data_IF_306993527258
#
_entry.id   IF_306993527258
#
_cell.length_a   1.000
_cell.length_b   1.000
_cell.length_c   1.000
_cell.angle_alpha   90.00
_cell.angle_beta   90.00
_cell.angle_gamma   90.00
#
_symmetry.space_group_name_H-M   'P 1'
#
loop_
_entity.id
_entity.type
_entity.pdbx_description
1 polymer ?
#
# COMPACT_ATOMS: atom_id res chain seq x y z
N UNK A 1 33.76 33.32 8.41
CA UNK A 1 32.48 33.53 7.17
C UNK A 1 32.41 32.15 6.96
N UNK A 2 31.23 31.68 7.65
CA UNK A 2 30.34 30.44 7.81
C UNK A 2 28.99 31.23 6.17
N UNK A 3 29.29 30.52 4.66
CA UNK A 3 28.67 30.67 4.01
C UNK A 3 28.13 28.90 3.46
N UNK A 4 26.99 28.34 4.54
CA UNK A 4 26.38 27.26 4.16
C UNK A 4 24.48 26.99 4.46
N UNK A 5 23.87 27.99 3.89
CA UNK A 5 22.50 28.19 4.62
C UNK A 5 21.90 28.54 3.32
N UNK A 6 21.80 27.59 2.67
CA UNK A 6 20.72 27.88 1.00
C UNK A 6 19.32 27.66 1.73
N UNK A 7 19.08 28.58 2.21
CA UNK A 7 17.57 28.88 1.87
C UNK A 7 17.23 29.53 1.00
N UNK A 8 17.46 29.26 -0.55
CA UNK A 8 17.00 29.69 -1.59
C UNK A 8 15.20 30.11 -1.37
N UNK A 9 15.18 31.33 -1.13
CA UNK A 9 13.65 32.16 -1.12
C UNK A 9 13.60 32.99 -2.16
N UNK A 10 13.28 32.70 -3.47
CA UNK A 10 12.63 33.98 -4.44
C UNK A 10 11.59 34.42 -3.87
N UNK A 11 11.68 35.44 -3.84
CA UNK A 11 10.76 36.57 -3.07
C UNK A 11 10.12 37.32 -4.56
N UNK A 12 9.16 37.12 -5.11
CA UNK A 12 8.25 38.28 -6.19
C UNK A 12 7.17 39.31 -5.40
N UNK A 13 7.80 40.21 -5.82
CA UNK A 13 7.01 41.26 -5.62
C UNK A 13 5.85 41.18 -6.72
N UNK A 14 4.67 41.83 -6.69
CA UNK A 14 3.47 42.01 -7.21
C UNK A 14 3.93 43.63 -7.66
N UNK A 15 2.89 44.18 -8.62
CA UNK A 15 3.13 45.41 -9.52
C UNK A 15 2.85 46.90 -8.13
N UNK A 16 2.04 45.70 -7.53
CA UNK A 16 1.68 47.07 -6.03
C UNK A 16 2.70 47.07 -4.76
N UNK A 17 3.97 46.57 -5.30
CA UNK A 17 5.12 46.49 -4.05
C UNK A 17 4.57 46.14 -2.95
N UNK A 18 3.60 44.77 -2.87
CA UNK A 18 3.40 44.42 -1.28
C UNK A 18 4.20 42.91 -1.86
N UNK A 19 4.01 42.28 -0.91
CA UNK A 19 5.03 40.98 0.05
C UNK A 19 4.31 40.16 -1.26
N UNK A 20 4.79 39.36 -2.40
CA UNK A 20 4.17 38.32 -3.03
C UNK A 20 3.90 36.98 -1.98
N UNK A 21 3.80 36.17 -2.71
CA UNK A 21 4.31 34.60 -1.96
C UNK A 21 5.67 34.28 -2.26
N UNK A 22 5.88 33.76 -0.74
CA UNK A 22 7.36 33.03 -0.78
C UNK A 22 7.21 31.84 -1.98
N UNK A 23 7.86 31.67 -2.30
CA UNK A 23 8.24 30.49 -3.59
C UNK A 23 9.23 29.76 -3.15
N UNK A 24 9.25 28.42 -2.11
CA UNK A 24 10.70 27.85 -2.09
C UNK A 24 10.96 27.13 -3.31
N UNK A 25 12.07 26.41 -3.18
CA UNK A 25 12.93 25.97 -3.98
C UNK A 25 13.75 24.63 -3.51
N UNK A 26 13.51 23.49 -4.35
CA UNK A 26 14.55 22.16 -3.98
C UNK A 26 14.78 21.54 -5.26
N UNK A 27 16.09 20.89 -5.20
CA UNK A 27 16.43 20.03 -6.32
C UNK A 27 15.75 19.12 -6.16
N UNK A 28 15.35 18.26 -4.85
CA UNK A 28 14.32 17.30 -5.31
C UNK A 28 13.13 17.32 -4.31
N UNK A 29 11.99 17.30 -4.98
CA UNK A 29 10.78 17.34 -3.99
C UNK A 29 9.92 15.79 -4.00
N UNK A 30 9.71 15.47 -2.79
CA UNK A 30 8.66 13.89 -2.68
C UNK A 30 7.41 13.90 -2.38
N UNK A 31 6.74 13.94 -2.52
CA UNK A 31 4.88 14.07 -2.38
C UNK A 31 4.77 12.40 -1.89
N UNK A 32 4.45 12.32 -0.48
CA UNK A 32 4.10 11.98 0.47
C UNK A 32 5.58 11.28 0.92
N UNK A 33 5.09 10.95 2.78
CA UNK A 33 6.43 10.79 3.55
C UNK A 33 5.94 9.06 3.78
N UNK A 34 5.28 8.76 2.98
CA UNK A 34 4.95 6.97 3.74
C UNK A 34 6.08 5.79 3.12
N UNK A 35 6.25 4.70 3.09
CA UNK A 35 7.06 3.83 2.60
C UNK A 35 7.80 3.88 1.67
N UNK A 36 7.35 4.48 0.39
CA UNK A 36 8.05 4.94 -0.65
C UNK A 36 9.06 5.93 -0.13
N UNK A 37 8.38 7.07 -0.15
CA UNK A 37 8.76 8.50 0.56
C UNK A 37 10.37 8.52 1.32
N UNK A 38 10.21 7.85 1.94
CA UNK A 38 11.09 7.65 3.43
C UNK A 38 12.24 6.68 2.83
N UNK A 39 12.09 5.59 2.08
CA UNK A 39 13.17 5.12 1.56
C UNK A 39 13.51 5.62 0.25
N UNK A 40 12.57 6.11 -0.31
CA UNK A 40 13.51 6.68 -1.66
C UNK A 40 14.48 8.44 -1.04
N UNK A 41 14.18 9.16 -0.37
CA UNK A 41 14.52 9.60 0.12
C UNK A 41 15.94 9.89 1.08
N UNK A 42 16.00 8.57 2.05
CA UNK A 42 16.49 7.63 2.69
C UNK A 42 17.89 7.43 1.60
N UNK A 43 17.92 6.90 0.37
CA UNK A 43 18.11 6.36 -0.18
C UNK A 43 19.11 7.68 -1.21
N UNK A 44 18.42 8.74 -1.73
CA UNK A 44 19.33 9.88 -2.36
C UNK A 44 20.19 10.34 -0.83
N UNK A 45 20.09 10.61 0.20
CA UNK A 45 20.39 11.02 0.69
C UNK A 45 22.05 10.55 1.35
N UNK A 46 21.35 9.08 1.41
CA UNK A 46 22.96 8.10 1.18
C UNK A 46 23.93 8.11 -0.13
N UNK A 47 23.26 8.78 -0.99
CA UNK A 47 24.02 9.11 -2.24
C UNK A 47 25.13 10.27 -2.02
N UNK A 48 24.77 11.63 -1.64
CA UNK A 48 25.24 13.14 -1.14
C UNK A 48 24.36 13.29 -0.08
N UNK A 49 24.72 13.55 0.98
CA UNK A 49 24.22 14.65 2.08
C UNK A 49 23.61 15.93 1.74
N UNK A 50 24.47 16.45 0.33
CA UNK A 50 23.97 18.07 -0.51
C UNK A 50 23.17 17.71 -0.62
N UNK A 51 22.16 16.54 -1.55
CA UNK A 51 21.05 16.89 -2.31
C UNK A 51 20.16 17.76 -1.19
N UNK A 52 19.65 18.87 -1.85
CA UNK A 52 18.71 19.64 -1.63
C UNK A 52 17.18 18.93 -1.54
N UNK A 53 16.67 18.55 -0.59
CA UNK A 53 15.49 17.33 -0.78
C UNK A 53 14.52 17.95 0.36
N UNK A 54 13.26 17.81 -0.21
CA UNK A 54 12.30 18.06 0.75
C UNK A 54 11.32 16.96 0.42
N UNK A 55 10.32 16.81 1.73
CA UNK A 55 9.14 15.66 1.75
C UNK A 55 7.89 16.70 2.21
N UNK A 56 6.90 16.55 1.40
CA UNK A 56 5.35 17.03 1.54
C UNK A 56 4.43 15.79 1.67
N UNK A 57 4.34 15.72 3.57
CA UNK A 57 3.58 14.71 4.03
C UNK A 57 2.56 15.11 5.40
N UNK A 58 1.21 15.22 5.33
CA UNK A 58 1.01 15.89 6.69
C UNK A 58 0.80 14.69 7.92
N UNK A 59 1.45 13.39 7.77
CA UNK A 59 1.69 12.10 8.93
C UNK A 59 1.93 12.67 9.95
N UNK A 60 1.74 12.48 11.49
CA UNK A 60 2.84 12.35 12.28
C UNK A 60 3.13 10.89 12.55
N UNK A 61 2.18 9.59 12.14
CA UNK A 61 2.65 8.70 12.45
C UNK A 61 2.80 7.69 10.47
N UNK A 62 3.97 6.80 10.93
CA UNK A 62 4.42 5.87 9.60
C UNK A 62 3.82 4.33 10.07
N UNK A 63 3.39 3.96 9.20
CA UNK A 63 2.63 2.10 9.51
C UNK A 63 3.10 1.34 8.88
N UNK A 64 4.25 0.49 9.73
CA UNK A 64 4.52 -1.13 8.58
C UNK A 64 3.02 -1.33 8.60
N UNK A 65 2.28 -1.21 7.78
CA UNK A 65 0.99 -2.27 7.47
C UNK A 65 0.94 -3.87 6.89
N UNK A 66 1.51 -3.80 6.46
CA UNK A 66 2.15 -5.32 5.89
C UNK A 66 2.09 -6.48 7.77
N UNK A 67 1.93 -5.68 8.62
CA UNK A 67 1.60 -6.55 10.11
C UNK A 67 0.35 -6.27 10.46
N UNK A 68 -0.83 -5.57 9.65
CA UNK A 68 -2.06 -5.77 10.07
C UNK A 68 -2.93 -6.98 10.09
N UNK A 69 -2.51 -7.49 9.10
CA UNK A 69 -3.21 -8.98 8.93
C UNK A 69 -2.69 -9.82 10.36
N UNK A 70 -1.58 -10.14 10.95
CA UNK A 70 -1.22 -10.58 12.29
C UNK A 70 -1.92 -10.02 13.16
N UNK A 71 -1.63 -8.19 13.05
CA UNK A 71 -2.72 -7.55 14.52
C UNK A 71 -4.17 -8.27 14.31
N UNK A 72 -4.89 -8.47 13.05
CA UNK A 72 -6.29 -8.58 13.06
C UNK A 72 -6.70 -10.48 13.56
N UNK A 73 -5.29 -11.29 13.34
CA UNK A 73 -5.23 -12.46 13.42
C UNK A 73 -4.56 -12.97 14.76
N UNK A 74 -4.28 -11.40 15.76
CA UNK A 74 -4.13 -11.82 17.36
C UNK A 74 -2.54 -12.38 17.55
N UNK A 75 -1.71 -11.96 16.36
CA UNK A 75 -0.65 -12.58 16.86
C UNK A 75 0.60 -11.74 17.35
N UNK A 76 0.21 -10.25 17.07
CA UNK A 76 0.76 -9.08 17.35
C UNK A 76 0.32 -7.99 17.77
N UNK A 77 0.76 -6.96 18.56
CA UNK A 77 -0.44 -5.37 18.75
C UNK A 77 -0.41 -4.75 17.72
N UNK A 78 -1.13 -3.39 17.54
CA UNK A 78 -1.09 -3.02 16.16
C UNK A 78 0.39 -1.52 16.20
N UNK A 79 0.31 -1.75 17.95
CA UNK A 79 1.71 -0.60 18.60
C UNK A 79 2.88 -1.44 17.71
N UNK A 80 2.78 -2.44 17.53
CA UNK A 80 4.27 -2.87 16.74
C UNK A 80 4.38 -2.66 15.29
N UNK A 81 2.98 -1.58 14.66
CA UNK A 81 3.28 -1.54 13.33
C UNK A 81 3.45 0.30 13.22
N UNK A 82 3.64 0.62 14.41
CA UNK A 82 3.44 2.15 14.11
C UNK A 82 4.55 3.06 14.87
N UNK A 83 4.86 3.67 14.10
CA UNK A 83 5.97 4.89 13.94
C UNK A 83 5.64 6.34 14.38
N UNK A 84 6.50 7.41 15.27
CA UNK A 84 6.20 8.50 14.78
C UNK A 84 7.53 8.84 13.22
N UNK A 85 6.67 9.71 12.71
CA UNK A 85 6.82 9.94 11.34
C UNK A 85 8.61 10.81 11.65
N UNK A 86 8.37 11.69 12.14
CA UNK A 86 9.52 12.77 12.45
C UNK A 86 11.12 11.92 12.62
N UNK A 87 11.52 11.03 13.38
CA UNK A 87 12.99 10.18 13.26
C UNK A 87 12.94 9.64 12.58
N UNK A 88 11.91 9.47 11.73
CA UNK A 88 12.34 8.38 10.07
C UNK A 88 12.22 9.48 9.06
N UNK A 89 12.43 10.42 8.91
CA UNK A 89 12.65 11.84 7.93
C UNK A 89 14.10 11.64 7.97
N UNK A 90 14.97 11.58 6.81
CA UNK A 90 16.69 11.51 7.01
C UNK A 90 16.97 13.11 7.48
N UNK A 91 18.14 12.92 8.11
CA UNK A 91 18.78 14.03 8.30
C UNK A 91 19.00 15.03 7.53
N UNK A 92 18.17 16.22 7.32
CA UNK A 92 18.86 17.04 5.98
C UNK A 92 17.81 17.35 5.42
N UNK A 93 16.78 16.38 5.45
CA UNK A 93 15.37 17.10 4.53
C UNK A 93 14.63 17.81 5.72
N UNK A 94 13.95 18.80 4.52
CA UNK A 94 12.92 19.45 4.79
C UNK A 94 11.72 18.41 5.07
N UNK A 95 10.96 19.09 5.84
CA UNK A 95 9.63 18.13 5.67
C UNK A 95 8.37 19.25 6.10
N UNK A 96 7.57 19.06 4.92
CA UNK A 96 6.58 20.54 4.72
C UNK A 96 5.49 19.27 5.68
N UNK A 97 4.89 19.30 6.68
CA UNK A 97 3.87 18.85 7.29
C UNK A 97 2.51 19.21 7.08
N UNK A 98 2.14 18.96 5.96
CA UNK A 98 1.10 19.55 4.92
C UNK A 98 0.59 18.58 3.81
N UNK A 99 -0.42 18.56 3.08
CA UNK A 99 -0.83 17.91 2.40
C UNK A 99 -0.59 18.56 1.28
N UNK A 100 -0.30 17.83 0.00
CA UNK A 100 -0.45 18.42 -1.68
C UNK A 100 -1.36 18.32 -2.23
N UNK A 101 -2.04 19.74 -2.59
CA UNK A 101 -3.06 20.15 -3.19
C UNK A 101 -3.00 19.97 -4.54
N UNK A 102 -2.61 20.69 -5.11
CA UNK A 102 -1.88 20.54 -7.04
C UNK A 102 -0.84 20.50 -7.01
N UNK A 103 -0.67 20.31 -8.73
CA UNK A 103 0.21 20.23 -9.24
C UNK A 103 0.23 20.98 -10.90
N UNK A 104 1.60 21.95 -10.80
CA UNK A 104 1.88 22.55 -11.98
C UNK A 104 3.25 21.81 -12.67
N UNK A 105 3.45 20.92 -13.56
CA UNK A 105 4.40 20.44 -13.31
C UNK A 105 4.85 21.27 -15.21
N UNK A 106 4.10 21.53 -15.67
CA UNK A 106 5.08 22.44 -16.48
C UNK A 106 5.65 24.15 -16.01
N UNK A 107 5.61 24.42 -15.03
CA UNK A 107 5.84 25.13 -14.06
C UNK A 107 6.92 24.80 -12.82
N UNK A 108 7.31 23.41 -12.93
CA UNK A 108 7.63 22.70 -12.11
C UNK A 108 7.36 22.86 -10.24
N UNK A 109 5.84 23.46 -9.93
CA UNK A 109 5.33 23.83 -9.02
C UNK A 109 4.49 22.47 -8.60
N UNK A 110 4.83 22.04 -6.93
CA UNK A 110 3.53 22.02 -6.55
C UNK A 110 2.84 22.94 -5.43
N UNK A 111 1.41 23.01 -4.95
CA UNK A 111 1.11 23.73 -3.79
C UNK A 111 0.78 22.76 -3.28
N UNK A 112 0.46 23.39 -1.49
CA UNK A 112 0.52 22.15 -0.60
C UNK A 112 -1.14 23.11 -0.04
N UNK A 113 -2.07 22.29 0.66
CA UNK A 113 -3.49 22.77 1.25
C UNK A 113 -3.12 23.85 2.68
N UNK A 114 -2.16 24.17 2.70
CA UNK A 114 -1.79 25.57 3.60
C UNK A 114 -0.99 26.42 2.39
N UNK A 115 -1.55 26.67 1.28
CA UNK A 115 -1.02 27.56 0.08
C UNK A 115 0.47 27.38 -0.25
N UNK A 116 0.94 26.68 0.56
CA UNK A 116 2.58 26.84 0.16
C UNK A 116 2.91 26.30 -1.42
N UNK A 117 3.77 27.14 -1.71
CA UNK A 117 3.82 27.10 -3.34
C UNK A 117 5.70 26.13 -3.31
N UNK A 118 5.77 25.20 -3.52
CA UNK A 118 7.28 24.83 -3.48
C UNK A 118 7.79 24.51 -5.18
N UNK A 119 8.57 25.18 -5.68
CA UNK A 119 9.41 24.78 -6.84
C UNK A 119 10.08 23.61 -6.65
N UNK A 120 10.57 22.61 -7.48
CA UNK A 120 11.47 21.60 -7.61
C UNK A 120 11.77 21.63 -9.02
N UNK A 121 13.69 20.68 -9.32
CA UNK A 121 13.95 20.02 -10.55
C UNK A 121 13.67 19.22 -10.56
N UNK A 122 13.25 18.18 -9.78
CA UNK A 122 13.10 16.50 -9.87
C UNK A 122 12.19 16.07 -8.28
N UNK A 123 10.83 15.69 -9.36
CA UNK A 123 9.87 15.51 -8.72
C UNK A 123 9.38 14.03 -8.60
N UNK A 124 9.20 13.23 -6.86
CA UNK A 124 8.96 11.81 -7.00
C UNK A 124 7.37 11.94 -6.09
N UNK A 125 6.31 11.27 -6.58
CA UNK A 125 5.11 11.22 -5.99
C UNK A 125 5.09 10.11 -6.09
N UNK A 126 4.45 9.65 -4.43
CA UNK A 126 4.45 8.51 -4.20
C UNK A 126 3.67 8.60 -2.52
N UNK A 127 2.35 9.40 -2.77
CA UNK A 127 1.41 9.42 -1.60
C UNK A 127 0.44 8.62 -1.25
N UNK A 128 0.96 6.88 -1.86
CA UNK A 128 0.04 6.05 -1.98
C UNK A 128 -1.50 6.37 -2.45
N UNK A 129 -1.66 4.95 -2.05
CA UNK A 129 -3.17 4.83 -2.67
C UNK A 129 -4.77 5.57 -1.26
N UNK A 130 -5.96 5.68 -1.97
CA UNK A 130 -6.64 6.05 -0.37
C UNK A 130 -7.79 4.45 -0.82
N UNK A 131 -8.51 4.73 0.26
CA UNK A 131 -9.66 3.62 1.06
C UNK A 131 -11.10 4.09 0.71
N UNK A 132 -11.53 3.93 -0.17
CA UNK A 132 -13.21 3.97 -0.68
C UNK A 132 -13.89 3.39 -0.07
N UNK A 133 -14.23 3.70 1.08
CA UNK A 133 -15.47 3.01 2.04
C UNK A 133 -16.58 3.48 1.76
N UNK A 134 -16.81 4.33 1.25
CA UNK A 134 -18.42 4.89 0.40
C UNK A 134 -18.75 4.12 -0.81
N UNK A 135 -18.06 3.40 -1.40
CA UNK A 135 -17.79 3.05 -2.64
C UNK A 135 -18.77 1.60 -2.49
N UNK A 136 -19.15 0.92 -0.98
CA UNK A 136 -19.35 -0.19 -1.13
C UNK A 136 -20.72 0.55 -0.27
N UNK A 137 -21.94 0.68 -0.42
CA UNK A 137 -23.54 1.14 0.17
C UNK A 137 -23.59 0.83 2.09
N UNK A 138 -23.13 1.75 2.74
CA UNK A 138 -23.63 1.04 3.96
C UNK A 138 -22.15 0.80 4.69
N UNK A 139 -21.15 0.30 4.18
CA UNK A 139 -19.99 0.05 5.09
C UNK A 139 -18.92 1.29 5.31
N UNK A 140 -19.25 2.68 4.87
CA UNK A 140 -18.43 3.93 5.48
C UNK A 140 -19.09 4.16 6.93
N UNK A 141 -18.97 4.06 8.45
CA UNK A 141 -19.19 4.17 9.55
C UNK A 141 -19.89 2.97 10.25
N UNK A 142 -19.85 2.13 9.34
CA UNK A 142 -20.16 0.44 10.23
C UNK A 142 -19.09 -0.33 10.31
N UNK A 143 -17.88 -0.02 9.72
CA UNK A 143 -16.72 -0.80 10.09
C UNK A 143 -16.32 -0.47 11.54
N UNK A 144 -15.70 -1.71 12.54
CA UNK A 144 -16.03 -1.52 13.59
C UNK A 144 -17.35 -1.67 14.52
N UNK A 145 -18.51 -2.12 13.87
CA UNK A 145 -19.81 -2.42 14.39
C UNK A 145 -20.16 -3.60 13.70
N UNK A 146 -21.13 -4.46 14.10
CA UNK A 146 -22.42 -5.22 13.79
C UNK A 146 -21.45 -6.85 13.17
N UNK A 147 -19.97 -6.77 13.31
CA UNK A 147 -19.66 -7.56 12.92
C UNK A 147 -18.55 -7.68 11.99
N UNK A 148 -18.58 -6.23 11.05
CA UNK A 148 -18.40 -5.61 10.09
C UNK A 148 -16.79 -5.64 10.44
N UNK A 149 -15.33 -6.10 10.00
CA UNK A 149 -14.13 -5.54 10.64
C UNK A 149 -13.02 -5.66 9.18
N UNK A 150 -12.32 -4.94 9.12
CA UNK A 150 -11.50 -4.73 8.43
C UNK A 150 -9.80 -4.70 8.57
N UNK A 151 -9.03 -5.36 7.90
CA UNK A 151 -7.43 -5.08 8.12
C UNK A 151 -6.63 -3.97 7.57
N UNK A 152 -7.90 -2.68 6.96
CA UNK A 152 -7.16 -1.93 5.62
C UNK A 152 -6.79 -0.72 6.29
N UNK A 153 -7.23 -0.41 7.54
CA UNK A 153 -6.67 0.78 8.59
C UNK A 153 -6.42 0.35 9.89
N UNK A 154 -5.64 1.06 10.12
CA UNK A 154 -4.94 1.62 11.45
C UNK A 154 -6.04 1.56 13.04
N UNK A 155 -7.29 2.13 12.70
CA UNK A 155 -8.02 2.39 13.35
C UNK A 155 -9.22 1.06 13.83
N UNK A 156 -9.25 0.31 12.23
CA UNK A 156 -10.32 -0.57 12.52
C UNK A 156 -9.56 -1.97 12.78
N UNK A 157 -8.47 -2.25 12.48
CA UNK A 157 -7.69 -3.62 12.43
C UNK A 157 -7.78 -4.57 14.20
N UNK A 158 -7.93 -3.73 15.28
CA UNK A 158 -7.81 -4.38 16.24
C UNK A 158 -9.08 -5.45 16.37
N UNK A 159 -10.67 -4.48 16.28
CA UNK A 159 -11.61 -4.96 16.14
C UNK A 159 -12.09 -6.37 15.35
N UNK A 160 -10.65 -6.58 14.26
CA UNK A 160 -11.12 -7.64 13.63
C UNK A 160 -10.69 -8.68 14.34
N UNK A 161 -9.51 -8.34 15.04
CA UNK A 161 -9.28 -9.37 16.32
C UNK A 161 -10.50 -10.01 17.26
N UNK A 162 -10.76 -8.78 17.71
CA UNK A 162 -12.23 -8.84 18.94
C UNK A 162 -12.93 -9.55 18.50
N UNK A 163 -13.41 -9.58 16.88
CA UNK A 163 -14.32 -10.18 16.05
C UNK A 163 -13.95 -11.85 16.17
N UNK A 164 -12.90 -11.58 15.64
CA UNK A 164 -12.54 -13.46 15.21
C UNK A 164 -12.36 -14.36 16.33
N UNK A 165 -12.04 -13.55 17.90
CA UNK A 165 -11.87 -14.10 19.24
C UNK A 165 -12.87 -14.38 19.84
N UNK A 166 -14.10 -13.77 19.33
CA UNK A 166 -15.65 -14.01 20.47
C UNK A 166 -16.19 -14.60 19.31
N UNK A 167 -16.43 -14.66 18.32
CA UNK A 167 -16.93 -15.69 17.39
C UNK A 167 -17.84 -16.98 17.74
N UNK A 168 -18.73 -17.44 17.72
CA UNK A 168 -19.69 -18.10 18.69
C UNK A 168 -19.87 -19.35 17.20
N UNK A 169 -19.75 -19.45 16.11
CA UNK A 169 -19.91 -19.71 14.80
C UNK A 169 -20.96 -19.18 13.91
N UNK A 170 -22.00 -19.78 12.76
CA UNK A 170 -22.25 -19.18 12.11
C UNK A 170 -21.72 -19.09 10.79
N UNK A 171 -22.09 -17.99 10.10
CA UNK A 171 -21.28 -17.43 8.59
C UNK A 171 -19.87 -16.56 8.60
N UNK A 172 -19.26 -16.93 8.56
CA UNK A 172 -17.89 -15.52 8.78
C UNK A 172 -17.84 -15.24 7.00
N UNK A 173 -18.11 -14.31 6.76
CA UNK A 173 -17.86 -13.73 5.23
C UNK A 173 -16.13 -12.97 4.94
N UNK A 174 -15.53 -13.11 4.03
CA UNK A 174 -14.03 -12.77 3.50
C UNK A 174 -14.28 -12.20 1.97
N UNK A 175 -14.29 -10.76 1.92
CA UNK A 175 -14.30 -10.27 0.44
C UNK A 175 -13.15 -9.40 0.11
N UNK A 176 -12.99 -10.14 -1.13
CA UNK A 176 -12.04 -9.39 -2.28
C UNK A 176 -12.66 -7.88 -3.54
N UNK A 177 -12.30 -6.96 -3.46
CA UNK A 177 -13.03 -6.43 -4.46
C UNK A 177 -12.67 -6.47 -5.33
N UNK A 178 -13.32 -5.60 -6.61
CA UNK A 178 -13.07 -4.90 -7.80
C UNK A 178 -12.46 -4.26 -8.06
N UNK A 179 -11.28 -4.10 -7.94
CA UNK A 179 -10.36 -2.91 -7.53
C UNK A 179 -8.76 -3.17 -7.14
N UNK A 180 -8.45 -2.28 -7.78
CA UNK A 180 -6.39 -2.75 -7.43
C UNK A 180 -6.22 -2.38 -5.86
N UNK A 181 -5.81 -3.51 -5.21
CA UNK A 181 -5.88 -3.17 -3.93
C UNK A 181 -4.25 -3.34 -2.96
N UNK A 182 -4.32 -2.68 -2.08
CA UNK A 182 -2.97 -3.01 -1.50
C UNK A 182 -2.43 -4.02 -0.90
N UNK A 183 -1.40 -4.94 -1.47
CA UNK A 183 -1.35 -6.18 -1.35
C UNK A 183 -2.70 -7.71 -1.74
N UNK A 184 -2.80 -7.87 -2.95
CA UNK A 184 -4.19 -8.64 -3.68
C UNK A 184 -3.76 -9.57 -2.41
N UNK A 185 -3.10 -10.45 -2.14
CA UNK A 185 -2.97 -11.50 -0.95
C UNK A 185 -3.46 -11.28 0.53
N UNK A 186 -3.58 -10.17 0.96
CA UNK A 186 -4.36 -9.75 2.23
C UNK A 186 -5.13 -10.25 2.59
N UNK A 187 -7.02 -10.31 1.93
CA UNK A 187 -8.20 -10.81 2.17
C UNK A 187 -7.73 -12.24 2.92
N UNK A 188 -7.44 -13.10 2.09
CA UNK A 188 -7.38 -14.88 2.06
C UNK A 188 -6.53 -15.00 3.38
N UNK A 189 -5.45 -13.75 3.64
CA UNK A 189 -4.74 -14.20 5.09
C UNK A 189 -5.24 -14.06 6.16
N UNK A 190 -6.28 -13.22 6.46
CA UNK A 190 -7.24 -13.46 7.39
C UNK A 190 -7.97 -14.36 7.80
N UNK A 191 -8.60 -14.84 6.42
CA UNK A 191 -9.24 -15.57 6.44
C UNK A 191 -8.52 -17.29 7.15
N UNK A 192 -7.50 -17.33 6.59
CA UNK A 192 -6.65 -18.72 7.07
C UNK A 192 -6.48 -18.58 8.47
N UNK A 193 -6.11 -17.31 8.67
CA UNK A 193 -5.95 -16.98 10.54
C UNK A 193 -7.80 -17.32 10.91
N UNK A 194 -8.09 -17.03 10.67
CA UNK A 194 -9.75 -16.78 11.25
C UNK A 194 -9.81 -18.66 11.37
N UNK A 195 -9.73 -19.02 10.36
CA UNK A 195 -9.89 -20.45 10.68
C UNK A 195 -9.38 -21.63 11.49
N UNK A 196 -8.47 -20.89 11.54
CA UNK A 196 -7.21 -21.86 12.38
C UNK A 196 -8.00 -21.17 14.19
N UNK A 197 -8.62 -19.74 14.40
CA UNK A 197 -8.54 -19.74 15.30
C UNK A 197 -9.98 -20.36 15.85
N UNK A 198 -10.79 -19.88 15.08
CA UNK A 198 -11.61 -21.06 15.17
C UNK A 198 -12.34 -22.46 15.42
N UNK A 199 -10.99 -23.27 14.83
CA UNK A 199 -10.43 -24.37 15.35
C UNK A 199 -9.92 -24.65 16.58
N UNK A 200 -9.47 -23.47 17.31
CA UNK A 200 -8.47 -23.00 18.46
C UNK A 200 -9.24 -22.52 19.67
N UNK A 201 -10.78 -22.69 19.48
CA UNK A 201 -11.39 -21.98 19.56
C UNK A 201 -13.16 -23.30 20.20
N UNK A 202 -13.07 -24.35 19.24
CA UNK A 202 -13.72 -25.52 19.18
C UNK A 202 -15.06 -24.89 18.39
N UNK A 203 -14.95 -24.08 17.61
CA UNK A 203 -16.10 -23.57 17.13
C UNK A 203 -16.45 -23.63 15.37
N UNK A 204 -15.22 -24.10 15.05
CA UNK A 204 -15.14 -24.11 13.30
C UNK A 204 -15.81 -25.51 12.81
N UNK A 205 -16.47 -26.28 13.63
CA UNK A 205 -17.63 -26.97 13.18
C UNK A 205 -19.17 -26.69 13.01
N UNK A 206 -19.58 -25.22 13.69
CA UNK A 206 -20.39 -24.70 13.47
C UNK A 206 -20.38 -23.47 12.50
N UNK A 207 -19.30 -23.70 12.02
CA UNK A 207 -19.48 -22.24 11.15
C UNK A 207 -18.48 -22.35 9.49
N UNK A 208 -19.19 -21.28 8.75
CA UNK A 208 -19.30 -21.38 7.36
C UNK A 208 -18.58 -20.49 7.23
N UNK A 209 -17.18 -20.63 6.46
CA UNK A 209 -16.35 -19.99 5.85
C UNK A 209 -16.37 -19.41 4.45
N UNK A 210 -17.15 -18.54 4.18
CA UNK A 210 -17.04 -17.44 2.50
C UNK A 210 -16.21 -17.13 2.14
N UNK A 211 -15.60 -17.17 1.34
CA UNK A 211 -14.20 -16.14 0.41
C UNK A 211 -15.35 -15.87 -0.63
N UNK A 212 -15.36 -14.36 -0.53
CA UNK A 212 -16.55 -14.03 -1.60
C UNK A 212 -15.05 -13.03 -2.29
N UNK A 213 -14.48 -13.68 -3.62
CA UNK A 213 -14.22 -12.74 -4.40
C UNK A 213 -14.55 -12.15 -5.60
N UNK A 214 -14.34 -10.93 -6.35
CA UNK A 214 -14.29 -10.12 -7.59
C UNK A 214 -13.14 -10.79 -8.32
N UNK A 215 -12.54 -11.46 -7.94
CA UNK A 215 -11.04 -12.01 -8.56
C UNK A 215 -11.99 -13.59 -9.57
N UNK A 216 -11.27 -13.58 -10.57
CA UNK A 216 -11.45 -15.15 -11.04
C UNK A 216 -11.03 -16.55 -10.66
N UNK A 217 -9.96 -16.50 -9.60
CA UNK A 217 -9.22 -17.03 -8.86
C UNK A 217 -8.41 -16.38 -7.57
N UNK A 218 -8.22 -17.41 -6.47
CA UNK A 218 -7.52 -17.14 -5.48
C UNK A 218 -6.59 -16.39 -5.32
N UNK A 219 -5.95 -16.40 -6.55
CA UNK A 219 -4.39 -16.12 -6.83
C UNK A 219 -4.17 -15.39 -8.22
N UNK A 220 -3.45 -14.36 -8.60
CA UNK A 220 -3.14 -14.04 -9.86
C UNK A 220 -1.97 -15.19 -10.57
N UNK A 221 -1.77 -15.42 -9.69
CA UNK A 221 0.07 -16.51 -10.56
C UNK A 221 -0.50 -17.26 -10.20
N UNK A 222 -0.52 -18.46 -10.88
CA UNK A 222 -1.37 -19.64 -11.17
C UNK A 222 -0.32 -21.10 -10.61
N UNK A 223 0.97 -20.72 -9.94
CA UNK A 223 1.69 -21.98 -8.86
C UNK A 223 1.08 -21.68 -7.78
N UNK A 224 1.07 -20.63 -7.59
CA UNK A 224 0.46 -20.20 -5.73
C UNK A 224 -0.86 -20.55 -5.63
N UNK A 225 -1.86 -20.13 -6.87
CA UNK A 225 -3.04 -20.10 -6.81
C UNK A 225 -3.11 -21.61 -6.62
N UNK A 226 -2.67 -22.58 -7.01
CA UNK A 226 -3.12 -24.17 -6.99
C UNK A 226 -2.46 -24.78 -5.76
N UNK A 227 -1.45 -24.02 -5.28
CA UNK A 227 -1.08 -24.17 -4.15
C UNK A 227 -2.10 -23.80 -2.75
N UNK A 228 -2.76 -22.87 -3.31
CA UNK A 228 -3.86 -22.40 -2.23
C UNK A 228 -5.24 -22.42 -2.24
N UNK A 229 -5.58 -23.27 -3.14
CA UNK A 229 -6.66 -23.78 -3.53
C UNK A 229 -6.49 -25.34 -3.01
N UNK A 230 -5.49 -25.81 -2.77
CA UNK A 230 -5.55 -26.88 -1.97
C UNK A 230 -5.51 -26.97 -0.72
N UNK A 231 -5.14 -25.46 -0.15
CA UNK A 231 -5.21 -25.10 1.40
C UNK A 231 -6.72 -24.68 1.74
N UNK A 232 -7.19 -23.96 0.32
CA UNK A 232 -9.25 -23.62 0.89
C UNK A 232 -9.53 -25.20 0.95
N UNK A 233 -9.07 -26.18 0.38
CA UNK A 233 -10.18 -27.52 0.17
C UNK A 233 -9.65 -28.44 1.37
N UNK A 234 -8.03 -28.05 1.78
CA UNK A 234 -8.08 -29.08 3.04
C UNK A 234 -9.04 -28.23 4.28
N UNK A 235 -8.98 -26.66 4.55
CA UNK A 235 -9.69 -26.25 5.24
C UNK A 235 -10.95 -26.03 5.39
N UNK A 236 -11.73 -26.29 4.46
CA UNK A 236 -13.51 -26.91 4.25
C UNK A 236 -13.84 -25.28 3.83
N UNK A 237 -12.91 -24.47 3.17
CA UNK A 237 -13.46 -23.22 2.85
C UNK A 237 -14.28 -22.89 1.61
N UNK A 238 -14.96 -22.61 1.58
CA UNK A 238 -16.04 -22.15 0.17
C UNK A 238 -15.47 -21.31 -0.06
N UNK A 239 -15.07 -20.76 -1.70
CA UNK A 239 -14.48 -20.06 -2.04
C UNK A 239 -15.67 -19.58 -3.21
N UNK A 240 -16.16 -18.21 -3.59
CA UNK A 240 -17.12 -18.30 -4.77
C UNK A 240 -15.94 -16.77 -5.46
N UNK A 241 -16.10 -17.24 -6.77
CA UNK A 241 -14.83 -15.88 -7.26
C UNK A 241 -16.86 -15.27 -8.36
N UNK A 242 -15.99 -14.15 -9.24
CA UNK A 242 -16.77 -13.46 -9.35
C UNK A 242 -17.73 -12.94 -8.82
N UNK A 243 -17.11 -13.02 -7.79
CA UNK A 243 -18.70 -12.21 -6.42
C UNK A 243 -18.10 -10.38 -5.73
N UNK A 244 -18.92 -9.82 -5.84
CA UNK A 244 -18.19 -8.55 -5.62
C UNK A 244 -19.13 -7.80 -4.22
N UNK A 245 -18.98 -7.33 -3.28
CA UNK A 245 -19.59 -6.90 -2.33
C UNK A 245 -19.90 -5.44 -3.00
N UNK A 246 -20.50 -5.25 -2.99
CA UNK A 246 -22.15 -3.90 -3.27
C UNK A 246 -22.88 -3.28 -1.90
N UNK A 247 -22.99 -3.84 -0.97
CA UNK A 247 -23.54 -3.59 -0.46
C UNK A 247 -23.61 -3.98 1.68
N UNK A 248 -23.47 -3.44 2.51
CA UNK A 248 -23.87 -3.81 4.00
C UNK A 248 -24.56 -3.49 4.30
N UNK A 249 -25.45 -4.46 5.17
CA UNK A 249 -26.65 -3.88 6.36
C UNK A 249 -26.49 -3.94 7.27
N UNK A 250 -25.73 -3.13 8.17
CA UNK A 250 -24.90 -3.81 9.60
C UNK A 250 -26.13 -3.94 10.60
N UNK A 251 -27.19 -3.71 10.88
CA UNK A 251 -27.91 -3.52 12.17
C UNK A 251 -28.83 -5.00 11.58
N UNK A 252 -29.26 -5.07 10.38
CA UNK A 252 -29.83 -5.96 10.02
C UNK A 252 -28.55 -7.85 9.25
N UNK A 253 -27.48 -7.22 9.77
CA UNK A 253 -26.51 -8.43 9.56
C UNK A 253 -26.34 -9.03 8.09
N UNK A 254 -26.69 -7.73 6.77
CA UNK A 254 -26.66 -8.46 5.79
C UNK A 254 -25.61 -8.22 4.72
N UNK A 255 -25.04 -8.96 3.46
CA UNK A 255 -23.85 -8.11 2.58
C UNK A 255 -24.91 -8.68 1.40
N UNK A 256 -24.64 -7.27 0.45
CA UNK A 256 -25.49 -7.98 -1.19
C UNK A 256 -24.05 -7.84 -1.78
N UNK A 257 -23.82 -8.91 -2.83
CA UNK A 257 -23.10 -10.00 -3.57
C UNK A 257 -23.54 -9.73 -4.81
N UNK A 258 -22.62 -8.91 -6.23
CA UNK A 258 -23.25 -8.61 -7.23
C UNK A 258 -22.62 -9.85 -7.91
N UNK A 259 -23.04 -10.47 -8.58
CA UNK A 259 -22.07 -11.97 -9.84
C UNK A 259 -22.24 -10.63 -11.06
N UNK A 260 -20.10 -10.46 -11.24
CA UNK A 260 -19.58 -9.96 -12.51
C UNK A 260 -19.61 -10.49 -13.79
N UNK A 261 -20.53 -11.61 -13.79
CA UNK A 261 -20.51 -12.29 -15.11
C UNK A 261 -21.95 -12.28 -15.27
N UNK A 262 -23.00 -12.62 -14.64
CA UNK A 262 -24.48 -12.46 -14.86
C UNK A 262 -25.18 -10.77 -14.29
N UNK A 263 -24.64 -10.49 -13.47
CA UNK A 263 -25.35 -8.79 -12.58
C UNK A 263 -26.41 -9.10 -11.80
N UNK A 264 -26.18 -10.15 -11.70
CA UNK A 264 -27.41 -10.77 -10.91
C UNK A 264 -26.48 -10.51 -8.73
N UNK A 265 -28.07 -10.33 -8.00
CA UNK A 265 -27.22 -9.58 -7.14
C UNK A 265 -27.65 -10.87 -5.44
N UNK A 266 -27.17 -11.22 -5.15
CA UNK A 266 -27.26 -12.01 -3.68
C UNK A 266 -27.28 -11.80 -2.63
N UNK A 267 -28.15 -11.43 -1.35
CA UNK A 267 -28.18 -11.25 -0.05
C UNK A 267 -27.63 -12.47 0.60
N UNK A 268 -26.78 -12.53 1.66
CA UNK A 268 -26.51 -13.09 2.33
C UNK A 268 -26.59 -12.80 3.80
N UNK A 269 -26.71 -13.29 4.83
CA UNK A 269 -26.84 -12.97 6.50
C UNK A 269 -25.54 -13.24 6.75
N UNK A 270 -24.91 -12.92 7.68
CA UNK A 270 -23.52 -13.43 8.05
C UNK A 270 -23.44 -12.88 9.62
N UNK A 271 -22.66 -13.67 10.63
CA UNK A 271 -22.03 -12.85 11.85
C UNK A 271 -20.60 -12.56 12.03
N UNK A 272 -19.94 -12.72 11.09
CA UNK A 272 -18.76 -11.09 10.76
C UNK A 272 -18.74 -11.57 9.14
N UNK A 273 -18.01 -10.41 8.87
CA UNK A 273 -17.80 -9.64 7.38
C UNK A 273 -16.57 -9.25 7.65
N UNK A 274 -15.58 -9.66 7.19
CA UNK A 274 -13.65 -9.11 6.88
C UNK A 274 -13.87 -8.35 5.97
N UNK A 275 -14.55 -6.70 5.25
CA UNK A 275 -14.54 -6.36 4.00
C UNK A 275 -13.70 -5.87 3.88
N UNK A 276 -13.01 -5.76 2.49
CA UNK A 276 -12.10 -5.00 2.10
C UNK A 276 -12.75 -3.69 1.16
N UNK A 277 -12.40 -1.95 1.30
CA UNK A 277 -12.64 -1.41 0.62
C UNK A 277 -12.44 -1.63 -0.68
N UNK A 278 -12.66 -0.69 -1.39
CA UNK A 278 -12.44 -0.63 -2.89
C UNK A 278 -11.23 0.35 -2.47
N UNK A 279 -10.40 0.77 -3.42
CA UNK A 279 -8.94 1.42 -3.26
C UNK A 279 -8.74 2.02 -4.68
N UNK A 280 -8.14 3.23 -4.55
CA UNK A 280 -7.87 4.12 -6.09
C UNK A 280 -6.73 5.04 -5.14
N UNK A 281 -6.18 6.01 -6.67
CA UNK A 281 -5.54 6.86 -6.07
C UNK A 281 -6.14 7.97 -5.16
N UNK A 282 -5.39 8.83 -4.81
CA UNK A 282 -6.04 9.81 -4.37
C UNK A 282 -6.45 11.28 -4.92
N UNK A 283 -7.75 11.34 -4.64
CA UNK A 283 -8.37 12.31 -5.55
C UNK A 283 -7.72 13.73 -5.84
N UNK A 284 -6.58 13.87 -4.97
CA UNK A 284 -5.93 15.37 -5.58
C UNK A 284 -4.74 14.68 -6.71
N UNK A 285 -4.26 13.48 -7.12
CA UNK A 285 -3.51 13.03 -8.05
C UNK A 285 -4.81 12.33 -9.60
N UNK A 286 -5.76 11.82 -9.03
CA UNK A 286 -6.90 12.09 -10.05
C UNK A 286 -7.16 13.08 -10.98
N UNK A 287 -7.54 14.01 -10.29
CA UNK A 287 -7.73 15.99 -10.96
C UNK A 287 -6.21 16.37 -11.38
N UNK A 288 -5.52 15.68 -10.97
CA UNK A 288 -3.75 16.25 -11.68
C UNK A 288 -3.31 15.67 -13.24
N UNK A 289 -2.85 16.95 -13.69
CA UNK A 289 -2.33 16.45 -14.98
C UNK A 289 -1.45 15.12 -15.11
N UNK A 290 -0.89 14.34 -13.78
CA UNK A 290 -0.13 13.22 -13.62
C UNK A 290 -0.81 11.97 -13.75
N UNK A 291 -2.35 11.78 -13.63
CA UNK A 291 -2.72 10.75 -13.95
C UNK A 291 -2.81 10.47 -15.11
N UNK A 292 -3.15 8.76 -15.15
CA UNK A 292 -3.36 8.12 -16.41
C UNK A 292 -5.28 8.26 -16.91
N UNK A 293 -5.58 7.50 -17.65
CA UNK A 293 -6.93 7.29 -17.91
C UNK A 293 -7.56 6.97 -16.61
N UNK A 294 -7.14 5.99 -15.88
CA UNK A 294 -7.54 5.05 -14.64
C UNK A 294 -7.20 5.81 -12.98
N UNK A 295 -6.49 7.05 -13.67
CA UNK A 295 -6.30 7.81 -12.22
C UNK A 295 -5.00 7.76 -11.28
N UNK A 296 -4.62 6.84 -11.76
CA UNK A 296 -2.89 6.62 -11.14
C UNK A 296 -1.93 7.35 -11.82
N UNK A 297 -0.73 7.63 -11.21
CA UNK A 297 0.36 8.49 -11.47
C UNK A 297 1.05 7.63 -12.97
N UNK A 298 0.79 8.60 -14.25
CA UNK A 298 1.15 7.55 -15.34
C UNK A 298 3.12 7.04 -15.63
N UNK A 299 3.17 6.32 -15.74
CA UNK A 299 4.81 6.15 -15.78
C UNK A 299 5.20 4.56 -16.53
N UNK A 300 6.45 4.86 -17.03
CA UNK A 300 6.67 4.00 -17.69
C UNK A 300 7.37 2.29 -16.54
N UNK A 301 6.79 1.32 -17.37
CA UNK A 301 6.60 0.50 -15.98
C UNK A 301 8.40 0.25 -15.62
N UNK A 302 9.08 0.00 -16.70
CA UNK A 302 10.69 -0.01 -16.37
C UNK A 302 11.74 0.90 -15.49
N UNK A 303 11.62 2.08 -15.92
CA UNK A 303 12.07 3.49 -15.60
C UNK A 303 11.30 4.45 -14.23
N UNK A 304 10.14 4.02 -14.03
CA UNK A 304 9.52 4.74 -13.22
C UNK A 304 9.16 6.37 -13.45
N UNK A 305 9.51 6.61 -14.52
CA UNK A 305 9.40 8.00 -14.78
C UNK A 305 8.24 8.61 -15.72
N UNK A 306 7.82 9.44 -15.22
CA UNK A 306 6.19 9.67 -16.12
C UNK A 306 6.24 10.04 -17.50
N UNK A 307 5.58 9.43 -18.15
CA UNK A 307 5.39 9.74 -19.39
C UNK A 307 5.58 10.83 -19.96
N UNK A 308 4.87 11.56 -19.72
CA UNK A 308 4.81 12.92 -20.33
C UNK A 308 5.75 14.19 -19.40
N UNK A 309 6.51 13.95 -18.50
CA UNK A 309 7.27 14.80 -17.81
C UNK A 309 8.85 14.16 -17.05
N UNK A 310 9.87 14.54 -17.89
CA UNK A 310 11.28 14.19 -17.94
C UNK A 310 11.66 13.85 -16.32
N UNK A 311 11.58 14.76 -15.93
CA UNK A 311 11.85 15.04 -14.48
C UNK A 311 10.63 14.91 -13.32
N UNK A 312 9.77 14.15 -13.81
CA UNK A 312 8.73 13.61 -12.57
C UNK A 312 8.99 11.98 -12.50
N UNK A 313 9.05 11.20 -11.61
CA UNK A 313 9.07 9.85 -11.26
C UNK A 313 7.63 9.71 -9.95
N UNK A 314 7.43 8.28 -10.42
CA UNK A 314 6.39 7.87 -9.70
C UNK A 314 6.69 6.34 -8.77
N UNK A 315 6.65 6.21 -7.81
CA UNK A 315 6.73 4.67 -6.85
C UNK A 315 5.86 4.55 -6.07
N UNK A 316 5.33 3.34 -5.93
CA UNK A 316 4.44 2.83 -4.88
C UNK A 316 2.73 2.82 -5.36
N UNK A 317 2.21 2.61 -4.29
CA UNK A 317 0.89 1.94 -4.68
C UNK A 317 0.14 3.19 -5.69
N UNK A 318 0.53 4.38 -5.67
CA UNK A 318 0.09 5.60 -6.49
C UNK A 318 0.41 5.46 -8.18
N UNK A 319 1.22 4.78 -8.37
CA UNK A 319 2.13 4.57 -9.69
C UNK A 319 1.14 3.50 -10.34
N UNK A 320 1.16 3.97 -11.66
CA UNK A 320 0.56 2.92 -13.01
C UNK A 320 0.97 1.38 -13.08
N UNK A 321 2.81 1.32 -12.15
CA UNK A 321 3.31 -0.12 -12.80
C UNK A 321 2.36 -0.90 -12.84
N UNK A 322 2.45 -2.13 -13.26
CA UNK A 322 1.75 -3.13 -13.66
C UNK A 322 1.88 -4.54 -12.74
N UNK A 323 2.07 -3.75 -11.43
CA UNK A 323 2.62 -4.84 -10.27
C UNK A 323 1.62 -4.81 -9.39
N UNK A 324 1.77 -5.59 -8.28
CA UNK A 324 0.88 -5.82 -6.74
C UNK A 324 1.80 -4.42 -6.21
N UNK A 325 0.58 -3.94 -5.68
CA UNK A 325 0.94 -2.77 -4.72
C UNK A 325 1.29 -3.40 -3.31
N UNK A 326 3.09 -3.39 -2.99
CA UNK A 326 3.42 -3.87 -1.98
C UNK A 326 4.64 -3.10 -1.60
N UNK A 327 4.95 -3.63 0.11
CA UNK A 327 6.50 -2.69 0.29
C UNK A 327 7.47 -4.10 -0.14
N UNK A 328 7.53 -4.80 -0.88
CA UNK A 328 8.59 -5.78 -1.58
C UNK A 328 8.74 -4.81 -2.78
N UNK A 329 7.62 -4.26 -3.67
CA UNK A 329 7.77 -4.05 -5.16
C UNK A 329 8.36 -2.36 -4.90
N UNK A 330 8.16 -1.64 -3.58
CA UNK A 330 9.31 -0.60 -3.23
C UNK A 330 10.46 -0.50 -3.14
N UNK A 331 10.47 -1.87 -2.10
CA UNK A 331 12.27 -1.84 -2.02
C UNK A 331 12.86 -2.32 -3.46
N UNK A 332 12.54 -2.60 -4.73
CA UNK A 332 12.90 -2.87 -5.76
C UNK A 332 12.67 -1.23 -6.91
N UNK A 333 11.46 -0.60 -6.18
CA UNK A 333 11.34 0.25 -7.29
C UNK A 333 12.25 1.82 -6.91
N UNK A 334 12.62 1.60 -5.36
CA UNK A 334 12.91 2.79 -5.11
C UNK A 334 14.49 2.79 -5.73
N UNK A 335 15.30 1.83 -5.51
CA UNK A 335 16.76 1.83 -5.87
C UNK A 335 16.88 2.49 -7.53
N UNK A 336 16.03 2.47 -8.43
CA UNK A 336 15.76 2.69 -9.87
C UNK A 336 15.64 4.24 -10.09
N UNK A 337 14.70 4.47 -9.11
CA UNK A 337 14.18 6.07 -8.88
C UNK A 337 15.49 6.93 -8.44
N UNK A 338 16.10 6.11 -7.36
CA UNK A 338 17.09 7.30 -7.03
C UNK A 338 18.49 7.31 -7.65
N UNK A 339 18.91 5.89 -8.79
CA UNK A 339 19.61 6.23 -9.91
C UNK A 339 19.21 7.04 -10.44
N UNK A 340 18.08 6.84 -11.01
CA UNK A 340 17.76 7.55 -12.59
C UNK A 340 17.98 9.62 -11.96
N UNK A 341 17.39 9.67 -10.53
CA UNK A 341 18.01 10.98 -9.95
C UNK A 341 19.10 11.45 -9.72
N UNK A 342 19.91 10.11 -9.05
CA UNK A 342 22.06 10.78 -8.90
C UNK A 342 22.27 11.01 -10.21
N UNK A 343 21.91 10.16 -11.21
CA UNK A 343 22.69 10.31 -12.71
C UNK A 343 22.37 11.84 -13.41
N UNK A 344 21.18 12.33 -13.19
CA UNK A 344 20.57 13.33 -13.97
C UNK A 344 20.96 14.58 -12.83
N UNK A 345 21.28 14.58 -11.73
CA UNK A 345 21.73 15.45 -10.77
C UNK A 345 22.95 15.73 -11.48
N UNK A 346 24.15 15.04 -11.51
CA UNK A 346 25.39 14.99 -12.13
C UNK A 346 25.36 15.43 -13.57
N UNK A 347 24.33 16.05 -14.22
CA UNK A 347 24.03 16.49 -15.18
C UNK A 347 24.26 15.50 -16.51
N UNK A 348 24.08 14.22 -16.14
CA UNK A 348 23.77 13.12 -17.01
C UNK A 348 22.61 12.76 -17.34
N UNK A 349 21.80 11.84 -18.14
CA UNK A 349 20.97 11.24 -18.85
C UNK A 349 20.74 10.22 -17.76
N UNK A 350 19.17 9.71 -17.69
CA UNK A 350 19.01 8.51 -16.45
C UNK A 350 19.62 7.30 -16.58
N UNK A 351 20.11 6.99 -16.01
CA UNK A 351 20.53 5.31 -15.31
C UNK A 351 20.23 4.69 -16.18
N UNK A 352 20.85 3.24 -16.71
CA UNK A 352 20.28 2.29 -17.11
C UNK A 352 19.66 0.98 -16.44
N UNK A 353 19.93 1.80 -15.02
CA UNK A 353 19.04 1.05 -14.04
C UNK A 353 17.62 0.67 -14.39
N UNK A 354 16.80 -0.74 -14.02
CA UNK A 354 15.00 -0.76 -14.64
C UNK A 354 14.58 -1.66 -13.50
N UNK A 355 13.48 -1.36 -13.39
CA UNK A 355 12.66 -2.55 -12.31
C UNK A 355 11.94 -3.59 -13.63
N UNK A 356 12.06 -4.57 -12.85
CA UNK A 356 11.54 -5.67 -13.73
C UNK A 356 10.22 -6.26 -13.20
N UNK A 357 9.53 -5.46 -12.39
CA UNK A 357 7.91 -5.90 -11.73
C UNK A 357 8.16 -6.78 -10.57
N UNK A 358 9.29 -7.16 -10.07
CA UNK A 358 9.76 -7.79 -8.60
C UNK A 358 8.37 -7.43 -7.93
N UNK A 359 7.69 -8.13 -6.77
CA UNK A 359 6.54 -8.00 -6.04
C UNK A 359 6.77 -9.29 -5.15
N UNK A 360 6.52 -9.41 -3.86
CA UNK A 360 6.05 -10.63 -2.70
C UNK A 360 4.79 -10.41 -2.22
N UNK A 361 4.43 -11.28 -1.99
CA UNK A 361 3.24 -11.81 -1.13
C UNK A 361 3.62 -12.62 -0.32
N UNK A 362 3.90 -12.31 1.03
CA UNK A 362 4.21 -13.48 1.78
C UNK A 362 2.44 -14.10 2.35
N UNK A 363 2.00 -15.21 1.93
CA UNK A 363 0.68 -15.57 2.37
C UNK A 363 0.35 -16.74 3.36
N UNK A 364 0.28 -15.82 4.42
CA UNK A 364 -0.21 -16.63 5.68
C UNK A 364 -1.53 -17.34 5.43
N UNK A 365 -0.96 -18.82 5.80
CA UNK A 365 -2.16 -19.53 5.61
C UNK A 365 -2.54 -20.43 6.76
N UNK A 366 -1.98 -19.74 7.89
CA UNK A 366 -2.36 -20.18 9.40
C UNK A 366 -1.24 -19.98 10.04
N UNK A 367 -1.40 -20.36 11.70
CA UNK A 367 -0.53 -20.12 12.59
C UNK A 367 0.59 -20.83 12.51
N UNK A 368 2.00 -20.18 12.65
CA UNK A 368 3.17 -20.66 12.40
C UNK A 368 3.37 -21.06 10.42
N UNK A 369 2.58 -20.98 9.55
CA UNK A 369 2.30 -21.50 8.21
C UNK A 369 1.89 -20.52 6.83
N UNK A 370 3.45 -20.44 5.76
CA UNK A 370 3.47 -19.69 4.92
C UNK A 370 3.50 -19.71 3.52
N UNK A 371 2.89 -19.15 2.76
CA UNK A 371 3.31 -19.92 1.27
C UNK A 371 4.18 -18.12 1.18
N UNK A 372 5.41 -17.96 0.20
CA UNK A 372 6.12 -16.94 0.34
C UNK A 372 5.94 -16.90 -1.42
N UNK A 373 4.70 -16.04 -1.89
CA UNK A 373 4.90 -15.77 -3.29
C UNK A 373 5.66 -14.68 -3.91
N UNK A 374 6.55 -15.08 -4.65
CA UNK A 374 7.19 -14.18 -5.62
C UNK A 374 7.60 -14.18 -6.81
N UNK A 375 7.08 -12.82 -7.41
CA UNK A 375 6.90 -13.12 -9.23
C UNK A 375 6.95 -11.45 -9.20
N UNK A 376 7.33 -11.57 -10.78
CA UNK A 376 7.87 -10.17 -11.71
C UNK A 376 6.34 -9.97 -12.63
N UNK A 377 6.24 -9.07 -13.61
CA UNK A 377 5.59 -8.57 -14.60
C UNK A 377 5.12 -9.69 -15.43
N UNK A 378 3.85 -10.01 -15.58
CA UNK A 378 3.05 -11.09 -16.26
C UNK A 378 2.72 -12.02 -15.66
N UNK A 379 2.66 -11.93 -14.19
CA UNK A 379 2.66 -13.11 -13.17
C UNK A 379 3.70 -13.76 -13.21
N UNK A 380 5.21 -13.95 -13.63
CA UNK A 380 5.90 -14.64 -13.67
C UNK A 380 6.69 -15.20 -12.34
N UNK A 381 6.48 -16.31 -12.22
CA UNK A 381 7.14 -16.73 -10.67
C UNK A 381 8.73 -16.22 -10.52
N UNK A 382 9.46 -15.68 -9.39
CA UNK A 382 10.75 -15.31 -9.30
C UNK A 382 11.07 -15.42 -7.73
N UNK A 383 11.29 -16.70 -7.74
CA UNK A 383 11.57 -17.35 -6.19
C UNK A 383 13.20 -16.56 -5.60
N UNK A 384 13.05 -16.18 -4.57
CA UNK A 384 14.14 -15.61 -4.18
C UNK A 384 15.11 -16.81 -3.54
N UNK A 385 14.33 -17.46 -2.42
CA UNK A 385 14.83 -18.48 -1.74
C UNK A 385 14.94 -20.07 -2.44
N UNK A 386 15.81 -20.85 -1.85
CA UNK A 386 16.14 -22.03 -2.63
C UNK A 386 15.93 -23.53 -1.87
N UNK A 387 14.29 -23.04 -2.11
CA UNK A 387 12.94 -23.95 -1.47
C UNK A 387 12.05 -24.07 -2.49
N UNK A 388 11.22 -24.25 -2.47
CA UNK A 388 9.59 -24.08 -3.04
C UNK A 388 9.03 -23.41 -2.05
N UNK A 389 8.70 -22.13 -2.80
CA UNK A 389 8.18 -21.72 -1.71
C UNK A 389 6.32 -21.44 -1.97
N UNK A 390 6.16 -22.46 -3.00
CA UNK A 390 4.61 -22.34 -3.21
C UNK A 390 4.09 -23.28 -2.08
N UNK A 391 5.25 -24.14 -1.11
CA UNK A 391 4.79 -25.03 -0.11
C UNK A 391 4.24 -24.11 1.04
N UNK A 392 3.99 -24.80 2.26
CA UNK A 392 3.30 -24.09 3.58
C UNK A 392 4.83 -24.03 4.63
N UNK A 393 5.88 -23.40 4.87
CA UNK A 393 6.52 -23.41 5.95
C UNK A 393 6.80 -22.38 6.80
N UNK A 394 6.78 -23.03 7.91
CA UNK A 394 7.16 -22.46 9.48
C UNK A 394 8.28 -21.51 9.56
N UNK A 395 9.03 -21.66 8.65
CA UNK A 395 10.66 -20.64 8.69
C UNK A 395 10.01 -19.44 7.35
N UNK A 396 9.44 -19.31 6.91
CA UNK A 396 8.67 -18.11 5.77
C UNK A 396 7.49 -17.65 6.52
N UNK A 397 6.97 -18.34 7.41
CA UNK A 397 6.38 -17.44 8.52
C UNK A 397 6.86 -16.75 9.79
N UNK A 398 8.03 -17.24 10.16
CA UNK A 398 9.39 -16.65 10.73
C UNK A 398 9.81 -15.60 10.11
N UNK A 399 9.98 -15.58 9.24
CA UNK A 399 11.15 -14.49 8.01
C UNK A 399 9.45 -13.67 7.93
N UNK A 400 8.40 -13.60 7.71
CA UNK A 400 7.36 -12.79 7.58
C UNK A 400 7.24 -11.97 9.01
N UNK A 401 7.04 -12.58 10.19
CA UNK A 401 6.98 -11.95 11.77
C UNK A 401 7.55 -11.44 12.39
N UNK A 402 9.16 -11.57 11.90
CA UNK A 402 10.41 -11.05 12.23
C UNK A 402 11.22 -10.15 11.47
N UNK A 403 11.75 -11.29 10.41
CA UNK A 403 12.62 -10.48 9.65
C UNK A 403 12.39 -9.52 8.68
N UNK A 404 11.08 -9.97 8.29
CA UNK A 404 10.44 -8.45 7.28
C UNK A 404 10.51 -6.99 8.17
N UNK A 405 9.75 -7.09 9.45
CA UNK A 405 9.44 -5.96 10.24
C UNK A 405 10.92 -5.30 10.05
N UNK A 406 11.98 -6.44 10.43
CA UNK A 406 13.64 -5.66 10.58
C UNK A 406 13.95 -5.28 9.52
N UNK A 407 13.73 -5.82 8.58
CA UNK A 407 14.39 -5.24 7.32
C UNK A 407 13.71 -3.92 6.62
N UNK A 408 12.62 -3.76 7.50
CA UNK A 408 11.40 -2.51 6.81
C UNK A 408 12.49 -1.70 7.72
N UNK A 409 12.19 -1.59 9.04
CA UNK A 409 12.33 -0.78 9.72
C UNK A 409 14.24 -0.18 10.21
N UNK A 410 15.01 -1.00 9.78
CA UNK A 410 16.63 -0.89 9.82
C UNK A 410 17.27 -0.47 8.47
N UNK A 411 16.15 -1.71 7.58
CA UNK A 411 16.76 -1.36 6.02
C UNK A 411 16.66 -0.56 5.29
N UNK A 412 15.00 -0.93 4.67
CA UNK A 412 14.17 0.52 3.95
C UNK A 412 14.28 1.80 4.52
N UNK A 413 13.83 1.91 5.31
CA UNK A 413 13.84 3.34 6.36
C UNK A 413 14.49 4.13 6.34
N UNK A 414 16.68 3.51 6.50
CA UNK A 414 17.21 3.77 6.54
C UNK A 414 17.62 3.29 4.94
N UNK A 415 17.32 3.63 4.17
CA UNK A 415 18.06 3.64 2.42
C UNK A 415 18.89 2.78 2.09
N UNK A 416 18.73 1.52 2.99
CA UNK A 416 20.18 0.15 2.88
C UNK A 416 19.60 -0.72 2.02
N UNK A 417 18.60 -0.89 1.30
CA UNK A 417 18.11 -1.25 0.74
C UNK A 417 17.20 -1.04 -0.54
#
# INVERSE_FOLDING_TARGET
MDVYGTDFRIQFYNDNGRKGVTVEFHEVLVVGGGTAGITVASRLKRISEYIDLAIIDPADNHYYQPLWTLVGGGVVDKEASRRSEAPLIPKGVKWYKESAESFKPAENRVTTSEGTEIMYKYLIVCPGLQLDWDEIEGLAGNVGKYGICSNYSYEHVDYTWETIRSFQGGRAIFTHPDSAIKCGGAPQKIMYLADEAFRNQGVRNRTEINFKSANGSVFSVKKYADALDEVISRKGIRADYKKDLIKVDGPNKQAVFRDLDSGEEETLDYDMIHAVPYMSAPDFIKRSPLANSDGWVDVDPHTLQHNGYGNIFSLGDVSSAPTSKTGAAIRKQAPVVASHIKSMLKGGVRSSRRYDGYTSCPLVTGYNSLIMAEFKYDNVPSETFPVNQAKERKSMYMVKKYGLPAMYWRGMMKGLM
#
